data_IF_052204080844
#
_entry.id   IF_052204080844
#
_cell.length_a   1.000
_cell.length_b   1.000
_cell.length_c   1.000
_cell.angle_alpha   90.00
_cell.angle_beta   90.00
_cell.angle_gamma   90.00
#
_symmetry.space_group_name_H-M   'P 1'
#
loop_
_entity.id
_entity.type
_entity.pdbx_description
1 polymer ?
#
# COMPACT_ATOMS: atom_id res chain seq x y z
N UNK A 1 -16.77 8.68 6.42
CA UNK A 1 -17.30 8.49 5.13
C UNK A 1 -16.55 8.39 4.71
N UNK A 2 -17.21 7.50 3.27
CA UNK A 2 -16.21 7.45 1.81
C UNK A 2 -16.37 8.50 0.87
N UNK A 3 -15.18 8.81 1.21
CA UNK A 3 -15.03 9.90 -0.26
C UNK A 3 -14.49 9.14 -1.66
N UNK A 4 -15.43 10.06 -2.97
CA UNK A 4 -15.45 8.65 -4.31
C UNK A 4 -14.99 10.18 -4.98
N UNK A 5 -13.68 10.04 -5.70
CA UNK A 5 -13.56 11.12 -6.64
C UNK A 5 -13.59 9.95 -8.17
N UNK A 6 -13.80 10.93 -9.15
CA UNK A 6 -14.05 10.62 -10.56
C UNK A 6 -12.97 11.45 -11.43
N UNK A 7 -12.02 10.52 -12.02
CA UNK A 7 -10.90 11.43 -13.10
C UNK A 7 -11.06 11.07 -14.01
N UNK A 8 -11.01 11.63 -15.41
CA UNK A 8 -11.10 11.26 -16.93
C UNK A 8 -9.94 11.35 -17.40
N UNK A 9 -9.21 10.28 -17.98
CA UNK A 9 -8.00 10.27 -18.46
C UNK A 9 -8.51 9.57 -19.95
N UNK A 10 -7.79 9.83 -20.92
CA UNK A 10 -7.84 9.75 -22.45
C UNK A 10 -7.99 8.45 -22.28
N UNK A 11 -8.93 7.49 -23.03
CA UNK A 11 -9.44 6.22 -23.26
C UNK A 11 -9.85 5.33 -21.71
N UNK A 12 -9.76 6.03 -20.51
CA UNK A 12 -10.06 5.50 -19.43
C UNK A 12 -10.65 6.04 -18.23
N UNK A 13 -12.00 6.09 -17.58
CA UNK A 13 -12.40 6.49 -16.41
C UNK A 13 -11.70 6.01 -14.39
N UNK A 14 -11.25 6.65 -14.21
CA UNK A 14 -11.34 6.21 -12.62
C UNK A 14 -12.22 6.69 -11.87
N UNK A 15 -12.45 5.37 -10.64
CA UNK A 15 -13.24 5.97 -9.58
C UNK A 15 -12.65 5.57 -8.05
N UNK A 16 -12.09 6.42 -7.62
CA UNK A 16 -10.92 5.85 -6.06
C UNK A 16 -11.98 5.90 -5.08
N UNK A 17 -11.85 4.79 -4.37
CA UNK A 17 -12.90 5.31 -2.76
C UNK A 17 -11.76 4.94 -1.94
N UNK A 18 -11.66 5.59 -0.83
CA UNK A 18 -11.12 5.82 0.85
C UNK A 18 -11.55 4.97 1.82
N UNK A 19 -11.22 3.97 2.15
CA UNK A 19 -12.00 3.51 3.80
C UNK A 19 -10.48 3.36 4.83
N UNK A 20 -11.27 4.08 5.62
CA UNK A 20 -10.02 4.14 7.11
C UNK A 20 -10.50 3.12 8.28
N UNK A 21 -10.48 2.39 8.60
CA UNK A 21 -10.54 1.04 9.41
C UNK A 21 -9.40 1.43 10.64
N UNK A 22 -9.63 0.68 11.85
CA UNK A 22 -8.32 0.01 12.92
C UNK A 22 -7.57 -0.79 12.44
N UNK A 23 -6.10 -1.01 11.78
CA UNK A 23 -5.85 -2.24 11.53
C UNK A 23 -5.93 -3.44 11.95
N UNK A 24 -5.43 -3.84 13.22
CA UNK A 24 -5.95 -4.90 13.93
C UNK A 24 -7.06 -5.44 13.74
N UNK A 25 -8.41 -4.58 13.40
CA UNK A 25 -9.82 -5.54 12.57
C UNK A 25 -9.64 -5.60 11.20
N UNK A 26 -8.70 -5.10 9.86
CA UNK A 26 -8.50 -5.69 9.09
C UNK A 26 -7.56 -6.44 9.00
N UNK A 27 -6.52 -6.63 9.44
CA UNK A 27 -5.87 -7.72 9.89
C UNK A 27 -6.30 -9.23 10.64
N UNK A 28 -7.25 -8.83 11.31
CA UNK A 28 -8.07 -9.82 11.91
C UNK A 28 -9.03 -10.72 11.04
N UNK A 29 -9.47 -9.72 10.33
CA UNK A 29 -10.92 -9.84 9.16
C UNK A 29 -10.10 -10.28 7.92
N UNK A 30 -9.20 -9.54 7.12
CA UNK A 30 -8.69 -9.96 5.65
C UNK A 30 -7.41 -10.27 5.35
N UNK A 31 -6.57 -10.60 6.67
CA UNK A 31 -5.19 -11.57 6.78
C UNK A 31 -5.59 -13.03 6.41
N UNK A 32 -5.12 -13.63 5.42
CA UNK A 32 -5.07 -15.06 5.38
C UNK A 32 -3.63 -15.51 5.36
N UNK A 33 -2.87 -15.92 5.90
CA UNK A 33 -1.30 -16.06 5.69
C UNK A 33 -1.23 -17.42 4.87
N UNK A 34 -1.43 -18.28 5.54
CA UNK A 34 -1.33 -19.52 5.09
C UNK A 34 -1.72 -19.26 3.16
N UNK A 35 -3.05 -19.10 2.88
CA UNK A 35 -3.68 -18.92 1.87
C UNK A 35 -2.64 -18.04 0.40
N UNK A 36 -2.88 -16.95 1.17
CA UNK A 36 -2.15 -15.66 0.33
C UNK A 36 -0.62 -16.26 0.29
N UNK A 37 -0.03 -16.30 1.55
CA UNK A 37 1.51 -17.03 0.92
C UNK A 37 1.50 -17.92 -0.49
N UNK A 38 0.91 -18.75 -0.47
CA UNK A 38 0.82 -19.95 -1.94
C UNK A 38 0.72 -19.40 -2.80
N UNK A 39 -0.22 -18.04 -3.31
CA UNK A 39 -0.04 -17.08 -3.95
C UNK A 39 0.80 -16.57 -4.57
N UNK A 40 1.59 -15.82 -3.53
CA UNK A 40 3.21 -15.10 -3.57
C UNK A 40 3.96 -16.60 -3.83
N UNK A 41 3.82 -17.53 -3.82
CA UNK A 41 5.19 -18.52 -4.21
C UNK A 41 4.87 -18.70 -5.54
N UNK A 42 3.53 -18.62 -6.11
CA UNK A 42 3.08 -19.07 -7.24
C UNK A 42 3.80 -17.96 -8.47
N UNK A 43 3.77 -16.54 -7.87
CA UNK A 43 4.08 -15.61 -8.42
C UNK A 43 4.93 -15.52 -9.10
N UNK A 44 5.71 -16.32 -8.66
CA UNK A 44 7.20 -16.19 -9.41
C UNK A 44 8.17 -14.75 -9.03
N UNK A 45 7.87 -14.60 -7.85
CA UNK A 45 8.63 -12.85 -7.30
C UNK A 45 9.24 -13.51 -5.45
N UNK A 46 8.36 -14.75 -5.41
CA UNK A 46 9.18 -14.84 -3.71
C UNK A 46 10.25 -15.04 -4.12
N UNK A 47 11.34 -14.03 -3.15
CA UNK A 47 12.35 -14.49 -2.90
C UNK A 47 13.54 -13.43 -3.97
N UNK A 48 12.93 -12.82 -4.93
CA UNK A 48 13.30 -12.35 -6.04
C UNK A 48 13.26 -10.96 -6.11
N UNK A 49 12.22 -10.26 -5.43
CA UNK A 49 11.71 -8.88 -5.38
C UNK A 49 11.59 -8.67 -4.16
N UNK A 50 12.73 -7.18 -3.79
CA UNK A 50 12.43 -7.04 -2.40
C UNK A 50 11.77 -6.02 -1.80
N UNK A 51 10.45 -5.99 -2.64
CA UNK A 51 8.92 -5.48 -2.03
C UNK A 51 8.33 -7.08 -1.72
N UNK A 52 8.64 -8.21 -2.03
CA UNK A 52 7.88 -9.59 -1.82
C UNK A 52 8.39 -10.38 -0.73
N UNK A 53 8.09 -11.48 0.06
CA UNK A 53 8.39 -12.29 0.67
C UNK A 53 9.38 -13.03 0.83
N UNK A 54 10.46 -14.16 1.09
CA UNK A 54 10.37 -13.76 2.79
C UNK A 54 11.14 -12.12 2.88
N UNK A 55 10.76 -11.98 3.77
CA UNK A 55 11.38 -10.99 4.73
C UNK A 55 12.18 -11.29 5.99
N UNK A 56 12.62 -10.04 6.06
CA UNK A 56 13.92 -10.60 7.26
C UNK A 56 13.38 -9.66 8.81
N UNK A 57 11.97 -9.41 9.15
CA UNK A 57 11.41 -9.02 9.83
C UNK A 57 9.65 -9.71 9.69
N UNK A 58 9.64 -9.58 11.37
CA UNK A 58 8.62 -10.79 11.70
C UNK A 58 7.01 -9.68 10.78
N UNK A 59 6.60 -9.91 9.99
CA UNK A 59 5.68 -9.07 9.43
C UNK A 59 4.07 -8.71 10.10
N UNK A 60 4.06 -9.65 11.46
CA UNK A 60 2.82 -9.81 12.63
C UNK A 60 3.35 -8.49 13.59
N UNK A 61 4.59 -8.50 13.70
CA UNK A 61 5.38 -6.81 14.46
C UNK A 61 5.41 -6.01 14.09
N UNK A 62 5.32 -6.12 12.93
CA UNK A 62 5.58 -5.08 11.51
C UNK A 62 4.63 -4.60 11.54
N UNK A 63 2.93 -5.19 11.57
CA UNK A 63 1.67 -4.56 11.17
C UNK A 63 1.37 -4.28 12.67
N UNK A 64 1.70 -4.46 13.31
CA UNK A 64 1.33 -4.67 14.95
C UNK A 64 1.85 -2.98 15.39
N UNK A 65 2.65 -2.09 14.69
CA UNK A 65 2.59 -0.59 15.08
C UNK A 65 1.80 0.33 14.85
N UNK A 66 1.29 -0.74 13.65
CA UNK A 66 0.21 0.44 13.40
C UNK A 66 -1.23 0.75 13.83
N UNK A 67 -2.10 1.71 14.07
CA UNK A 67 -3.07 1.43 14.61
C UNK A 67 -4.60 2.08 13.38
N UNK A 68 -4.00 2.56 12.47
CA UNK A 68 -5.12 2.68 11.46
C UNK A 68 -4.51 2.37 10.41
N UNK A 69 -5.31 1.95 8.83
CA UNK A 69 -5.24 2.08 8.00
C UNK A 69 -6.23 2.63 6.90
N UNK A 70 -5.46 3.46 6.38
CA UNK A 70 -6.70 3.75 4.85
C UNK A 70 -6.05 3.22 3.58
N UNK A 71 -6.87 2.89 2.98
CA UNK A 71 -7.27 1.97 2.25
C UNK A 71 -7.68 1.78 0.79
N UNK A 72 -7.32 2.35 -0.46
CA UNK A 72 -7.92 2.66 -1.42
C UNK A 72 -8.19 2.14 -2.53
N UNK A 73 -9.40 2.05 -2.66
CA UNK A 73 -9.53 1.38 -3.83
C UNK A 73 -9.54 2.48 -5.08
N UNK A 74 -9.04 1.50 -5.92
CA UNK A 74 -9.05 2.26 -7.38
C UNK A 74 -9.47 1.21 -8.72
N UNK A 75 -10.52 1.72 -8.60
CA UNK A 75 -11.19 1.21 -10.11
C UNK A 75 -11.38 1.77 -11.43
N UNK A 76 -10.70 1.10 -12.37
CA UNK A 76 -10.21 1.65 -13.84
C UNK A 76 -10.98 1.47 -14.74
N UNK A 77 -12.08 2.09 -15.60
CA UNK A 77 -12.76 1.47 -16.39
C UNK A 77 -13.12 2.22 -17.37
N UNK A 78 -12.45 0.80 -18.63
CA UNK A 78 -11.80 1.74 -20.04
C UNK A 78 -13.26 2.14 -20.43
N UNK A 79 -12.79 3.48 -22.19
CA UNK A 79 -13.99 4.03 -22.56
C UNK A 79 -14.77 2.86 -23.19
N UNK A 80 -15.56 3.55 -23.77
CA UNK A 80 -16.24 2.85 -25.00
C UNK A 80 -15.74 2.45 -26.17
N UNK A 81 -15.16 1.26 -26.93
CA UNK A 81 -14.58 1.04 -27.92
C UNK A 81 -13.14 0.62 -27.55
N UNK A 82 -12.33 0.75 -26.05
CA UNK A 82 -11.26 0.25 -25.80
C UNK A 82 -11.33 -0.91 -24.85
N UNK A 83 -11.22 -2.23 -25.62
CA UNK A 83 -10.48 -3.60 -25.46
C UNK A 83 -9.74 -3.57 -24.15
N UNK A 84 -9.74 -4.42 -23.01
CA UNK A 84 -8.31 -4.48 -22.25
C UNK A 84 -7.88 -5.81 -22.47
N UNK A 85 -7.11 -5.69 -23.54
CA UNK A 85 -6.13 -6.67 -24.00
C UNK A 85 -4.85 -6.57 -22.63
N UNK A 86 -4.22 -7.91 -22.65
CA UNK A 86 -3.24 -7.89 -21.80
C UNK A 86 -2.27 -6.57 -21.87
N UNK A 87 -2.35 -6.53 -23.15
CA UNK A 87 -1.01 -4.81 -23.11
C UNK A 87 -1.74 -3.42 -22.56
N UNK A 88 -2.80 -3.62 -23.26
CA UNK A 88 -3.56 -2.42 -22.89
C UNK A 88 -3.64 -2.56 -21.33
N UNK A 89 -3.98 -3.53 -21.06
CA UNK A 89 -4.04 -3.53 -19.09
C UNK A 89 -3.07 -3.19 -18.42
N UNK A 90 -2.08 -4.20 -18.96
CA UNK A 90 -0.37 -3.64 -18.12
C UNK A 90 -0.35 -2.30 -18.65
N UNK A 91 -0.26 -1.53 -19.27
CA UNK A 91 -0.33 -0.64 -20.03
C UNK A 91 -0.63 0.90 -19.24
N UNK A 92 -1.91 0.47 -18.96
CA UNK A 92 -3.12 1.22 -17.73
C UNK A 92 -2.47 1.17 -16.54
N UNK A 93 -2.83 -0.30 -16.35
CA UNK A 93 -2.06 -0.30 -14.85
C UNK A 93 -0.44 0.30 -14.63
N UNK A 94 0.57 -0.14 -15.29
CA UNK A 94 1.49 0.73 -15.09
C UNK A 94 1.23 2.25 -14.66
N UNK A 95 0.70 2.96 -15.69
CA UNK A 95 0.73 4.30 -15.64
C UNK A 95 -0.01 5.07 -14.50
N UNK A 96 -1.34 3.93 -13.95
CA UNK A 96 -2.02 4.45 -12.81
C UNK A 96 -0.86 3.87 -11.83
N UNK A 97 -0.38 2.70 -11.40
CA UNK A 97 0.45 2.34 -10.54
C UNK A 97 2.02 3.48 -10.09
N UNK A 98 2.68 4.29 -11.17
CA UNK A 98 3.17 5.18 -10.58
C UNK A 98 2.42 7.03 -10.16
N UNK A 99 1.34 6.32 -10.98
CA UNK A 99 0.67 7.82 -10.42
C UNK A 99 0.93 7.55 -8.91
N UNK A 100 -0.45 6.38 -8.50
CA UNK A 100 -0.61 6.26 -6.89
C UNK A 100 0.74 5.68 -5.94
N UNK A 101 1.21 4.97 -6.82
CA UNK A 101 2.93 4.74 -5.32
C UNK A 101 3.63 6.22 -5.24
N UNK A 102 3.52 6.92 -6.44
CA UNK A 102 4.26 8.45 -5.91
C UNK A 102 3.40 9.16 -4.95
N UNK A 103 2.09 8.91 -5.39
CA UNK A 103 0.63 9.74 -4.55
C UNK A 103 1.32 9.99 -2.83
N UNK A 104 1.61 8.09 -2.68
CA UNK A 104 1.18 7.12 -1.38
C UNK A 104 2.50 7.86 -0.66
N UNK A 105 3.77 7.92 -1.54
CA UNK A 105 5.14 7.95 -1.28
C UNK A 105 4.67 9.28 -0.32
N UNK A 106 4.16 10.46 -1.22
CA UNK A 106 4.31 12.04 -0.84
C UNK A 106 3.49 11.61 0.33
N UNK A 107 1.77 10.98 0.51
CA UNK A 107 1.53 11.10 1.61
C UNK A 107 2.02 10.18 3.02
N UNK A 108 2.98 9.49 2.67
CA UNK A 108 4.16 8.55 3.61
C UNK A 108 4.90 9.73 4.59
N UNK A 109 5.39 10.49 3.20
CA UNK A 109 6.87 11.46 4.21
C UNK A 109 5.91 12.76 4.73
N UNK A 110 4.48 13.15 4.09
CA UNK A 110 3.91 14.31 4.78
C UNK A 110 3.63 14.28 6.17
N UNK A 111 3.03 12.69 6.49
CA UNK A 111 2.66 12.21 7.82
C UNK A 111 3.67 11.74 8.86
N UNK A 112 4.67 11.30 8.05
CA UNK A 112 5.96 10.66 8.85
C UNK A 112 6.30 12.06 9.97
N UNK A 113 6.23 13.04 9.61
CA UNK A 113 6.78 14.78 10.00
C UNK A 113 5.59 15.24 10.52
N UNK A 114 4.30 14.83 10.44
CA UNK A 114 3.73 15.65 11.06
C UNK A 114 3.57 15.50 12.53
N UNK A 115 4.57 16.82 13.21
CA UNK A 115 4.40 17.51 14.33
C UNK A 115 3.42 17.89 14.88
N UNK A 116 2.52 17.02 15.27
CA UNK A 116 1.53 18.05 16.45
C UNK A 116 2.09 18.61 17.65
N UNK A 117 1.60 19.99 17.47
CA UNK A 117 1.77 20.20 18.86
C UNK A 117 0.16 20.62 19.40
N UNK A 118 0.19 19.77 20.61
CA UNK A 118 -1.18 19.85 21.22
C UNK A 118 -1.36 21.20 21.68
N UNK A 119 -2.58 22.24 21.33
CA UNK A 119 -2.42 23.78 21.77
C UNK A 119 -2.73 23.94 22.92
N UNK A 120 -2.71 22.64 24.10
CA UNK A 120 -3.43 23.12 25.75
C UNK A 120 -2.12 22.06 26.42
N UNK A 121 -1.43 21.23 26.03
CA UNK A 121 0.05 20.75 26.86
C UNK A 121 1.32 21.39 26.17
N UNK A 122 1.06 22.15 25.10
CA UNK A 122 2.42 22.49 24.25
C UNK A 122 3.63 21.26 23.78
N UNK A 123 3.01 20.07 24.11
CA UNK A 123 3.43 18.66 23.76
C UNK A 123 3.62 18.71 22.24
N UNK A 124 4.96 17.87 21.98
CA UNK A 124 5.00 17.38 20.31
C UNK A 124 5.20 15.75 20.28
N UNK A 125 4.60 15.44 19.32
CA UNK A 125 4.21 13.69 19.00
C UNK A 125 4.75 13.57 17.66
N UNK A 126 5.33 12.72 17.23
CA UNK A 126 5.22 11.94 15.97
C UNK A 126 4.48 11.00 15.59
N UNK A 127 4.19 10.65 14.69
CA UNK A 127 3.01 9.78 14.04
C UNK A 127 4.41 9.29 12.81
N UNK A 128 4.44 8.06 12.68
CA UNK A 128 5.10 7.59 11.51
C UNK A 128 4.11 6.89 10.43
N UNK A 129 3.90 7.14 9.01
CA UNK A 129 3.08 6.40 8.25
C UNK A 129 3.73 5.53 7.31
N UNK A 130 2.93 4.90 6.46
CA UNK A 130 3.49 3.49 5.63
C UNK A 130 2.91 3.33 4.54
N UNK A 131 3.51 3.71 3.38
CA UNK A 131 2.49 3.15 2.30
C UNK A 131 2.54 1.89 2.02
N UNK A 132 1.25 1.22 1.31
CA UNK A 132 1.56 -0.02 0.79
C UNK A 132 0.65 -0.08 -0.61
N UNK A 133 1.78 -0.57 -1.31
CA UNK A 133 1.70 -0.31 -3.16
C UNK A 133 0.59 -1.35 -3.64
N UNK A 134 -0.22 -1.60 -4.49
CA UNK A 134 -0.44 -2.34 -4.99
C UNK A 134 0.38 -3.35 -5.91
N UNK A 135 -0.49 -4.87 -5.89
CA UNK A 135 0.56 -5.61 -6.53
C UNK A 135 1.87 -5.70 -6.85
N UNK A 136 2.98 -5.97 -7.56
CA UNK A 136 4.48 -6.17 -7.50
C UNK A 136 5.28 -4.72 -7.72
N UNK A 137 6.69 -4.69 -7.26
CA UNK A 137 7.47 -3.84 -7.26
C UNK A 137 7.67 -3.34 -8.97
N UNK A 138 7.30 -1.96 -9.83
CA UNK A 138 7.62 -1.44 -10.50
C UNK A 138 9.06 -0.84 -10.84
N UNK A 139 9.62 -0.54 -9.92
CA UNK A 139 11.03 0.26 -9.87
C UNK A 139 11.96 -0.17 -10.82
N UNK A 140 12.09 -1.31 -11.03
CA UNK A 140 12.74 -2.02 -11.99
C UNK A 140 12.58 -2.99 -12.58
N UNK A 141 13.35 -3.56 -13.61
CA UNK A 141 12.48 -4.47 -14.61
C UNK A 141 12.88 -5.83 -13.25
N UNK A 142 11.57 -6.90 -13.35
CA UNK A 142 11.61 -7.92 -12.75
C UNK A 142 13.36 -8.57 -13.08
N UNK A 143 13.92 -8.85 -13.62
CA UNK A 143 15.08 -9.73 -14.08
C UNK A 143 15.88 -9.04 -13.47
N UNK A 144 15.83 -7.71 -13.33
CA UNK A 144 17.39 -6.93 -12.73
C UNK A 144 16.81 -6.92 -11.43
N UNK A 145 16.24 -7.36 -10.83
CA UNK A 145 16.46 -6.93 -8.93
C UNK A 145 17.12 -7.57 -8.36
N UNK A 146 17.77 -6.81 -7.77
CA UNK A 146 19.11 -7.20 -6.64
C UNK A 146 18.60 -7.93 -5.86
N UNK A 147 17.82 -8.15 -5.35
CA UNK A 147 17.44 -9.40 -4.59
C UNK A 147 17.99 -10.57 -5.22
N UNK A 148 17.80 -10.92 -5.86
CA UNK A 148 18.00 -12.42 -7.03
C UNK A 148 19.33 -12.59 -6.67
N UNK A 149 20.46 -11.61 -6.74
CA UNK A 149 22.05 -11.58 -6.36
C UNK A 149 21.95 -11.65 -4.94
N UNK A 150 21.34 -11.30 -3.64
CA UNK A 150 21.25 -11.21 -2.37
C UNK A 150 22.04 -9.84 -2.21
N UNK A 151 21.56 -8.85 -2.94
CA UNK A 151 22.16 -7.78 -3.13
C UNK A 151 21.18 -6.25 -2.03
N UNK A 152 22.00 -5.56 -1.88
CA UNK A 152 20.58 -4.41 -1.24
C UNK A 152 20.13 -3.88 -2.59
N UNK A 153 18.68 -3.45 -2.45
CA UNK A 153 17.71 -2.74 -3.32
C UNK A 153 18.10 -1.37 -3.30
N UNK A 154 18.04 -1.01 -4.81
CA UNK A 154 18.61 0.12 -5.54
C UNK A 154 17.92 1.28 -5.16
N UNK A 155 16.57 0.62 -4.05
CA UNK A 155 15.93 2.39 -4.53
C UNK A 155 14.78 2.19 -3.03
N UNK A 156 15.81 1.74 -1.84
CA UNK A 156 15.51 1.63 -0.58
C UNK A 156 14.40 2.72 -0.08
N UNK A 157 14.47 4.07 -0.17
CA UNK A 157 13.54 4.73 0.25
C UNK A 157 12.14 4.92 -0.54
N UNK A 158 11.86 4.31 -1.52
CA UNK A 158 11.16 4.38 -2.63
C UNK A 158 10.27 2.69 -2.73
N UNK A 159 11.04 1.59 -2.67
CA UNK A 159 10.25 0.86 -2.33
C UNK A 159 9.31 0.26 -1.43
N UNK A 160 8.35 -0.21 -1.63
CA UNK A 160 7.31 -0.36 -0.37
C UNK A 160 6.35 -1.85 -1.11
N UNK A 161 6.14 -2.93 0.72
CA UNK A 161 5.68 -4.35 0.00
C UNK A 161 4.30 -3.48 -0.52
N UNK A 162 3.22 -4.60 -0.86
CA UNK A 162 1.83 -4.48 -0.95
C UNK A 162 0.83 -4.93 0.38
N UNK A 163 0.30 -5.11 0.16
CA UNK A 163 -0.95 -5.76 1.29
C UNK A 163 -1.00 -7.61 0.88
N UNK A 164 -0.75 -8.00 -0.27
CA UNK A 164 -1.06 -9.42 -0.33
C UNK A 164 0.40 -9.58 0.04
N UNK A 165 1.57 -9.25 -0.23
CA UNK A 165 2.92 -9.84 0.51
C UNK A 165 3.10 -10.10 1.58
N UNK A 166 2.41 -9.05 2.55
CA UNK A 166 2.13 -9.52 3.79
C UNK A 166 0.71 -10.34 4.31
N UNK A 167 -0.18 -10.84 3.19
CA UNK A 167 -0.61 -12.14 3.75
C UNK A 167 -2.43 -11.48 3.25
N UNK A 168 -2.64 -10.31 3.02
CA UNK A 168 -3.97 -9.78 3.09
C UNK A 168 -4.92 -9.99 1.74
N UNK A 169 -5.74 -10.83 1.96
CA UNK A 169 -6.99 -11.18 0.70
C UNK A 169 -7.53 -9.75 0.40
N UNK A 170 -6.66 -9.26 -0.93
CA UNK A 170 -7.02 -8.35 -1.79
C UNK A 170 -8.44 -8.58 -2.57
N UNK A 171 -9.10 -9.89 -2.84
CA UNK A 171 -10.10 -10.33 -3.37
C UNK A 171 -10.87 -9.75 -2.66
N UNK A 172 -11.01 -10.63 -1.50
CA UNK A 172 -12.06 -10.60 -0.71
C UNK A 172 -11.92 -8.52 0.20
N UNK A 173 -11.25 -8.08 0.27
CA UNK A 173 -10.78 -6.76 0.51
C UNK A 173 -11.65 -5.51 -0.25
N UNK A 174 -11.40 -6.11 -1.67
CA UNK A 174 -12.12 -4.88 -2.79
C UNK A 174 -13.66 -5.81 -2.87
N UNK A 175 -14.28 -6.78 -2.74
CA UNK A 175 -15.32 -7.18 -2.77
C UNK A 175 -16.60 -6.83 -1.41
N UNK A 176 -15.74 -6.73 0.08
CA UNK A 176 -16.43 -6.64 1.29
C UNK A 176 -16.39 -5.11 1.42
N UNK A 177 -15.11 -4.82 1.32
CA UNK A 177 -15.16 -3.18 2.14
C UNK A 177 -15.28 -1.89 0.74
N UNK A 178 -15.34 -2.77 -0.55
CA UNK A 178 -15.58 -1.65 -1.62
C UNK A 178 -16.85 -1.80 -2.77
N UNK A 179 -17.52 -3.16 -2.12
CA UNK A 179 -18.06 -3.42 -3.74
C UNK A 179 -17.79 -3.51 -5.07
N UNK A 180 -16.53 -4.10 -5.01
CA UNK A 180 -15.69 -3.97 -6.32
C UNK A 180 -15.22 -5.38 -6.58
N UNK A 181 -15.50 -6.13 -6.72
CA UNK A 181 -14.66 -7.76 -7.17
C UNK A 181 -14.06 -7.50 -8.19
N UNK A 182 -12.32 -8.27 -7.50
CA UNK A 182 -11.38 -8.20 -8.53
C UNK A 182 -11.92 -8.71 -9.74
N UNK A 183 -11.69 -8.28 -11.05
CA UNK A 183 -11.85 -8.77 -12.71
C UNK A 183 -10.62 -9.75 -13.00
N UNK A 184 -10.36 -10.55 -13.57
CA UNK A 184 -9.75 -11.33 -13.95
C UNK A 184 -9.96 -11.57 -15.43
N UNK A 185 -8.89 -11.35 -16.67
CA UNK A 185 -9.02 -11.42 -17.85
C UNK A 185 -9.18 -13.59 -17.55
N UNK A 186 -9.64 -13.81 -18.73
CA UNK A 186 -9.53 -15.13 -19.11
C UNK A 186 -9.06 -15.25 -20.96
N UNK A 187 -8.98 -16.26 -21.42
CA UNK A 187 -8.68 -16.60 -22.68
C UNK A 187 -10.12 -15.83 -23.60
N UNK A 188 -9.94 -14.89 -24.36
CA UNK A 188 -11.37 -14.09 -24.93
C UNK A 188 -12.13 -13.46 -24.44
N UNK A 189 -12.00 -13.75 -23.28
CA UNK A 189 -12.48 -12.50 -22.15
C UNK A 189 -12.20 -11.14 -21.66
N UNK A 190 -12.20 -10.16 -21.86
CA UNK A 190 -11.34 -9.03 -21.03
C UNK A 190 -12.27 -8.81 -20.03
N UNK A 191 -11.74 -8.19 -18.79
CA UNK A 191 -12.55 -8.04 -17.66
C UNK A 191 -13.25 -6.48 -18.18
N UNK A 192 -14.19 -6.13 -17.62
CA UNK A 192 -15.08 -4.86 -17.95
C UNK A 192 -14.12 -3.62 -16.88
N UNK A 193 -13.72 -3.82 -16.11
CA UNK A 193 -12.75 -3.08 -15.25
C UNK A 193 -10.97 -3.39 -14.77
N UNK A 194 -10.72 -2.58 -14.51
CA UNK A 194 -9.33 -3.02 -13.61
C UNK A 194 -9.55 -2.84 -12.36
N UNK A 195 -8.66 -3.17 -11.17
CA UNK A 195 -8.63 -2.70 -9.95
C UNK A 195 -7.68 -2.52 -9.27
N UNK A 196 -7.01 -1.58 -8.63
CA UNK A 196 -5.85 -1.57 -7.78
C UNK A 196 -6.18 -1.27 -6.06
N UNK A 197 -5.40 -2.42 -5.19
CA UNK A 197 -6.23 -1.56 -3.95
C UNK A 197 -4.09 -1.47 -3.45
N UNK A 198 -4.43 -0.18 -2.73
CA UNK A 198 -3.34 -0.07 -2.25
C UNK A 198 -3.55 1.03 -0.73
N UNK A 199 -2.85 1.35 0.02
CA UNK A 199 -2.67 1.81 1.06
C UNK A 199 -1.72 2.55 1.78
N UNK A 200 -2.41 3.74 3.06
CA UNK A 200 -1.19 4.23 3.85
C UNK A 200 -1.99 3.52 5.30
N UNK A 201 -0.95 2.98 6.25
CA UNK A 201 -1.12 2.57 7.74
C UNK A 201 -0.39 3.68 8.64
N UNK A 202 -0.87 4.14 9.45
CA UNK A 202 0.01 4.97 10.92
C UNK A 202 0.08 4.72 11.97
N UNK A 203 0.96 4.53 12.47
CA UNK A 203 1.36 4.36 14.27
C UNK A 203 0.19 5.21 15.52
N UNK A 204 0.34 4.95 16.43
CA UNK A 204 -0.16 6.07 17.06
C UNK A 204 0.48 6.85 17.35
N UNK A 205 -0.19 7.96 17.72
CA UNK A 205 0.66 9.35 18.55
C UNK A 205 1.34 9.03 19.44
N UNK A 206 2.27 9.18 19.06
CA UNK A 206 4.01 8.81 20.39
C UNK A 206 4.29 10.20 21.00
N UNK A 207 4.25 10.61 21.94
CA UNK A 207 4.39 11.63 22.91
C UNK A 207 5.98 11.67 23.03
N UNK A 208 6.93 12.47 22.83
CA UNK A 208 7.90 12.60 22.47
C UNK A 208 8.08 13.23 24.17
N UNK A 209 8.87 12.28 25.08
CA UNK A 209 9.10 13.04 26.49
C UNK A 209 10.39 14.01 26.32
N UNK A 210 10.16 15.90 26.50
CA UNK A 210 11.42 16.08 26.55
C UNK A 210 11.97 15.87 27.64
N UNK A 211 13.37 15.79 27.29
CA UNK A 211 14.33 15.03 28.22
C UNK A 211 14.47 16.61 29.08
N UNK A 212 13.91 16.67 30.60
CA UNK A 212 13.97 17.85 31.68
C UNK A 212 15.54 17.83 31.55
N UNK A 213 16.42 18.83 30.89
CA UNK A 213 17.64 19.07 31.78
C UNK A 213 17.33 19.79 32.62
N UNK A 214 17.49 18.89 33.96
CA UNK A 214 17.60 19.49 35.22
C UNK A 214 19.18 19.03 35.61
N UNK A 215 19.57 20.37 35.03
CA UNK A 215 21.24 20.84 36.03
C UNK A 215 20.40 22.02 36.78
N UNK A 216 19.96 21.36 38.05
CA UNK A 216 19.91 21.88 39.18
C UNK A 216 21.42 22.49 39.64
N UNK A 217 22.28 23.51 39.68
CA UNK A 217 23.52 23.05 40.88
C UNK A 217 23.96 24.98 40.98
N UNK A 218 23.54 25.98 41.65
CA UNK A 218 24.18 26.60 42.82
C UNK A 218 25.39 25.94 43.18
N UNK A 219 26.55 26.43 42.77
CA UNK A 219 27.68 26.73 43.54
C UNK A 219 29.12 26.89 42.66
#
# INVERSE_FOLDING_TARGET
MAQTTQDNTPGYTLQEQWRTMPMKEYAETFRDFGRVRGYCHGCGRYGKCWACPPYDFAEEEYLGQFTTISLLATKITPSEGVALTPETAERILNRERQRLDRMLLGMEGGLTNASQTDPSTHEVSETAARAFFAGTCILCPPEKCTRREGLPCRHPESIRPSLEALGFDIARTASELFGTPLQWGSPGTFPAYLTLISAIARTPFTRLQQDEQTKHGRF
#
